data_IF_987513322105
#
_entry.id   IF_987513322105
#
_cell.length_a   1.000
_cell.length_b   1.000
_cell.length_c   1.000
_cell.angle_alpha   90.00
_cell.angle_beta   90.00
_cell.angle_gamma   90.00
#
_symmetry.space_group_name_H-M   'P 1'
#
loop_
_entity.id
_entity.type
_entity.pdbx_description
1 polymer ?
#
# COMPACT_ATOMS: atom_id res chain seq x y z
N UNK A 1 18.75 -6.00 -3.41
CA UNK A 1 19.46 -5.56 -2.17
C UNK A 1 20.62 -6.55 -2.33
N UNK A 2 22.08 -5.91 -2.04
CA UNK A 2 23.21 -6.67 -2.05
C UNK A 2 22.97 -7.10 -0.36
N UNK A 3 23.44 -8.03 -0.45
CA UNK A 3 23.23 -8.84 1.10
C UNK A 3 24.47 -8.06 1.58
N UNK A 4 24.29 -7.35 2.90
CA UNK A 4 25.33 -6.36 3.81
C UNK A 4 25.76 -5.16 3.16
N UNK A 5 25.03 -4.90 2.17
CA UNK A 5 25.56 -3.50 1.32
C UNK A 5 24.22 -2.19 1.32
N UNK A 6 24.29 -1.57 0.58
CA UNK A 6 23.17 -0.44 0.49
C UNK A 6 23.11 -0.29 -0.99
N UNK A 7 21.81 0.22 -0.91
CA UNK A 7 21.37 0.73 -2.29
C UNK A 7 20.75 2.34 -1.96
N UNK A 8 21.34 3.21 -2.91
CA UNK A 8 21.18 4.46 -3.04
C UNK A 8 20.52 4.74 -4.50
N UNK A 9 19.75 5.52 -3.76
CA UNK A 9 18.21 6.01 -4.81
C UNK A 9 18.23 7.18 -4.71
N UNK A 10 17.37 7.70 -5.83
CA UNK A 10 16.82 9.33 -6.06
C UNK A 10 15.95 8.96 -6.97
N UNK A 11 14.31 9.77 -6.46
CA UNK A 11 13.33 9.55 -7.40
C UNK A 11 12.87 10.87 -7.32
N UNK A 12 12.69 12.08 -8.55
CA UNK A 12 11.87 13.28 -8.49
C UNK A 12 10.73 13.13 -7.72
N UNK A 13 10.33 14.14 -6.34
CA UNK A 13 9.03 14.01 -6.35
C UNK A 13 7.88 14.74 -7.18
N UNK A 14 7.73 14.48 -8.63
CA UNK A 14 6.90 15.12 -9.27
C UNK A 14 5.31 14.21 -9.52
N UNK A 15 4.81 13.91 -8.26
CA UNK A 15 3.76 12.84 -8.71
C UNK A 15 2.68 12.58 -7.26
N UNK A 16 1.88 13.61 -6.81
CA UNK A 16 1.61 13.27 -5.48
C UNK A 16 0.98 12.32 -5.73
N UNK A 17 1.24 11.37 -4.11
CA UNK A 17 0.81 10.03 -3.80
C UNK A 17 0.94 9.45 -2.59
N UNK A 18 0.12 8.25 -2.66
CA UNK A 18 1.08 7.35 -1.51
C UNK A 18 2.08 6.28 -2.33
N UNK A 19 3.13 6.37 -2.04
CA UNK A 19 3.31 5.19 -2.84
C UNK A 19 4.42 3.87 -1.76
N UNK A 20 3.97 2.57 -2.38
CA UNK A 20 4.53 1.66 -1.76
C UNK A 20 6.01 1.35 -2.32
N UNK A 21 7.18 1.29 -1.48
CA UNK A 21 8.70 0.73 -2.10
C UNK A 21 8.66 -0.55 -0.78
N UNK A 22 8.57 -1.87 -1.69
CA UNK A 22 8.82 -2.96 -0.50
C UNK A 22 10.00 -3.82 -1.33
N UNK A 23 10.05 -4.99 -0.18
CA UNK A 23 10.89 -6.20 -1.01
C UNK A 23 9.74 -7.11 -2.04
N UNK A 24 10.12 -7.22 -3.28
CA UNK A 24 9.22 -7.99 -3.98
C UNK A 24 9.13 -9.51 -3.75
N UNK A 25 10.15 -10.09 -2.71
CA UNK A 25 10.11 -11.52 -2.34
C UNK A 25 8.56 -11.66 -1.07
N UNK A 26 7.76 -12.44 -1.98
CA UNK A 26 6.36 -12.18 -1.32
C UNK A 26 6.43 -12.77 0.44
N UNK A 27 6.87 -13.29 0.46
CA UNK A 27 7.50 -13.68 2.28
C UNK A 27 8.28 -12.40 3.18
N UNK A 28 9.01 -11.70 2.52
CA UNK A 28 9.52 -10.70 3.38
C UNK A 28 8.54 -9.39 3.10
N UNK A 29 8.10 -9.26 1.50
CA UNK A 29 7.07 -8.45 1.92
C UNK A 29 5.83 -8.61 3.16
N UNK A 30 5.28 -10.09 3.04
CA UNK A 30 4.42 -10.34 4.33
C UNK A 30 5.17 -10.11 5.66
N UNK A 31 6.16 -10.08 5.83
CA UNK A 31 6.94 -10.02 6.95
C UNK A 31 6.79 -8.12 6.97
N UNK A 32 6.05 -7.49 6.32
CA UNK A 32 6.63 -6.17 6.19
C UNK A 32 7.35 -5.76 5.87
N UNK A 33 8.53 -5.96 5.23
CA UNK A 33 9.69 -5.19 4.68
C UNK A 33 9.37 -4.36 3.36
N UNK A 34 8.83 -2.96 3.93
CA UNK A 34 7.99 -2.31 2.98
C UNK A 34 8.43 -0.77 3.70
N UNK A 35 8.11 0.24 3.20
CA UNK A 35 7.91 1.52 3.58
C UNK A 35 6.85 2.06 2.39
N UNK A 36 5.92 3.46 2.79
CA UNK A 36 5.13 4.03 2.05
C UNK A 36 5.44 5.64 2.20
N UNK A 37 6.13 6.40 0.62
CA UNK A 37 6.15 7.31 0.53
C UNK A 37 4.85 8.12 0.85
N UNK A 38 4.52 9.29 1.20
CA UNK A 38 3.34 10.27 1.30
C UNK A 38 3.96 11.39 0.84
N UNK A 39 4.14 11.39 -0.80
CA UNK A 39 4.23 12.64 -1.51
C UNK A 39 3.78 13.59 -1.91
N UNK A 40 4.18 15.03 -1.66
CA UNK A 40 3.21 15.97 -2.19
C UNK A 40 1.54 15.97 -1.53
N UNK A 41 1.67 15.64 0.06
CA UNK A 41 0.31 15.18 0.56
C UNK A 41 -1.18 16.16 0.02
N UNK A 42 -0.57 17.77 -0.08
CA UNK A 42 -1.25 18.87 -0.16
C UNK A 42 -2.46 18.68 -1.79
N UNK A 43 -1.38 17.94 -2.47
CA UNK A 43 -1.90 18.23 -3.82
C UNK A 43 -2.45 17.00 -4.18
N UNK A 44 -2.82 15.57 -3.22
CA UNK A 44 -3.36 14.55 -3.54
C UNK A 44 -4.56 14.57 -3.82
N UNK A 45 -5.38 15.46 -3.22
CA UNK A 45 -7.02 15.44 -3.15
C UNK A 45 -7.67 16.02 -4.58
N UNK A 46 -6.51 17.25 -4.97
CA UNK A 46 -6.88 17.62 -6.62
C UNK A 46 -6.00 16.69 -7.27
N UNK A 47 -5.57 16.12 -7.28
CA UNK A 47 -5.07 15.23 -8.48
C UNK A 47 -5.76 13.52 -8.60
N UNK A 48 -6.73 13.43 -7.90
CA UNK A 48 -7.17 11.81 -7.72
C UNK A 48 -8.15 11.93 -8.59
N UNK A 49 -8.87 12.78 -8.92
CA UNK A 49 -10.01 13.04 -9.38
C UNK A 49 -12.03 12.05 -8.79
N UNK A 50 -12.75 11.67 -9.14
CA UNK A 50 -13.26 11.47 -8.98
C UNK A 50 -13.30 9.92 -7.90
N UNK A 51 -13.52 9.67 -6.68
CA UNK A 51 -13.44 8.77 -6.00
C UNK A 51 -14.62 7.81 -5.60
N UNK A 52 -15.44 8.00 -6.52
CA UNK A 52 -16.84 7.40 -6.49
C UNK A 52 -16.50 5.69 -6.14
N UNK A 53 -16.10 5.24 -7.10
CA UNK A 53 -15.90 4.10 -7.48
C UNK A 53 -14.59 3.26 -6.48
N UNK A 54 -13.63 3.66 -5.94
CA UNK A 54 -12.90 3.51 -5.00
C UNK A 54 -14.21 3.57 -3.81
N UNK A 55 -14.46 4.67 -2.84
CA UNK A 55 -15.51 4.28 -1.78
C UNK A 55 -16.33 3.41 -1.91
N UNK A 56 -16.73 3.20 -2.72
CA UNK A 56 -17.99 1.75 -3.23
C UNK A 56 -17.00 0.56 -2.90
N UNK A 57 -16.03 0.35 -3.58
CA UNK A 57 -15.19 -0.49 -3.17
C UNK A 57 -14.56 -1.27 -1.21
N UNK A 58 -14.17 0.20 -0.96
CA UNK A 58 -14.14 0.26 0.54
C UNK A 58 -15.75 0.24 1.20
N UNK A 59 -16.78 0.73 0.88
CA UNK A 59 -18.05 -0.13 1.30
C UNK A 59 -18.14 -2.03 1.33
N UNK A 60 -18.09 -2.15 0.20
CA UNK A 60 -18.54 -3.43 0.11
C UNK A 60 -16.99 -4.54 0.87
N UNK A 61 -16.21 -4.33 0.90
CA UNK A 61 -14.85 -4.55 1.53
C UNK A 61 -15.45 -4.66 3.27
N UNK A 62 -15.83 -3.23 3.86
CA UNK A 62 -16.55 -2.91 5.56
C UNK A 62 -17.32 -4.26 5.48
N UNK A 63 -18.40 -3.95 4.72
CA UNK A 63 -19.20 -5.26 4.99
C UNK A 63 -19.13 -6.65 4.91
N UNK A 64 -17.72 -6.79 3.86
CA UNK A 64 -17.42 -8.45 3.75
C UNK A 64 -16.87 -8.68 5.49
N UNK A 65 -15.75 -7.65 5.76
CA UNK A 65 -14.57 -7.57 6.69
C UNK A 65 -15.39 -7.68 8.13
N UNK A 66 -16.77 -8.10 8.46
CA UNK A 66 -16.85 -8.18 9.78
C UNK A 66 -16.95 -9.46 10.46
N UNK A 67 -16.98 -9.45 12.14
CA UNK A 67 -16.75 -10.66 12.58
C UNK A 67 -17.51 -11.37 12.38
N UNK A 68 -17.23 -12.88 11.97
CA UNK A 68 -18.17 -13.79 11.29
C UNK A 68 -18.53 -14.06 9.71
N UNK A 69 -18.40 -13.16 9.32
CA UNK A 69 -18.88 -12.73 7.59
C UNK A 69 -17.34 -13.26 7.01
N UNK A 70 -16.21 -13.53 7.62
CA UNK A 70 -15.00 -13.48 6.67
C UNK A 70 -14.29 -15.30 7.03
N UNK A 71 -14.01 -15.86 6.68
CA UNK A 71 -13.24 -17.91 7.08
C UNK A 71 -12.12 -17.40 7.73
N UNK A 72 -11.33 -16.19 7.32
CA UNK A 72 -10.25 -16.07 8.08
C UNK A 72 -9.61 -14.69 7.98
N UNK A 73 -8.88 -14.78 9.17
CA UNK A 73 -8.40 -13.40 9.28
C UNK A 73 -6.84 -12.88 8.33
N UNK A 74 -6.40 -11.56 8.53
CA UNK A 74 -5.21 -11.55 7.94
C UNK A 74 -4.13 -11.55 8.61
N UNK A 75 -3.22 -12.58 8.70
CA UNK A 75 -2.20 -13.06 9.30
C UNK A 75 -1.10 -12.55 9.26
N UNK A 76 -0.92 -11.57 8.07
CA UNK A 76 0.63 -10.83 7.58
C UNK A 76 0.48 -9.16 7.52
N UNK A 77 0.97 -8.36 6.72
CA UNK A 77 1.54 -7.31 6.32
C UNK A 77 0.30 -6.79 5.10
N UNK A 78 -0.60 -7.18 4.48
CA UNK A 78 -1.66 -7.32 3.83
C UNK A 78 -1.45 -6.95 2.56
N UNK A 79 0.10 -7.15 2.13
CA UNK A 79 1.07 -6.14 1.60
C UNK A 79 1.46 -7.38 -0.04
N UNK A 80 1.33 -8.81 0.59
CA UNK A 80 1.61 -9.88 -0.04
C UNK A 80 0.19 -10.48 -1.07
N UNK A 81 0.88 -10.62 -2.36
CA UNK A 81 -0.04 -10.99 -3.49
C UNK A 81 0.22 -12.31 -4.13
#
# INVERSE_FOLDING_TARGET
MPAGGYLLLAFPADNPGLWVMHCHIAWHAAQGLSVQFLERKDEIEDSIGNVDGFNQGCREWNDYWVPGNHPYNQTDSGLRR
#
